data_IF_392242173618
#
_entry.id   IF_392242173618
#
_cell.length_a   1.000
_cell.length_b   1.000
_cell.length_c   1.000
_cell.angle_alpha   90.00
_cell.angle_beta   90.00
_cell.angle_gamma   90.00
#
_symmetry.space_group_name_H-M   'P 1'
#
loop_
_entity.id
_entity.type
_entity.pdbx_description
1 polymer ?
#
# COMPACT_ATOMS: atom_id res chain seq x y z
N UNK A 1 7.19 -2.48 1.75
CA UNK A 1 6.85 -3.23 2.71
C UNK A 1 6.07 -4.35 2.50
N UNK A 2 5.49 -5.15 3.39
CA UNK A 2 4.64 -6.62 3.02
C UNK A 2 4.05 -6.87 4.10
N UNK A 3 2.99 -7.05 3.73
CA UNK A 3 1.88 -7.73 4.76
C UNK A 3 1.91 -9.40 5.22
N UNK A 4 2.38 -9.56 6.29
CA UNK A 4 1.96 -11.36 6.50
C UNK A 4 0.63 -11.74 6.85
N UNK A 5 0.06 -12.55 5.65
CA UNK A 5 -0.95 -12.94 5.81
C UNK A 5 -1.59 -13.91 7.22
N UNK A 6 -0.46 -14.57 7.46
CA UNK A 6 -0.56 -15.61 8.57
C UNK A 6 -0.72 -15.10 10.06
N UNK A 7 -0.04 -13.91 10.34
CA UNK A 7 -0.19 -13.27 11.44
C UNK A 7 -0.80 -11.91 11.43
N UNK A 8 -2.06 -11.79 10.34
CA UNK A 8 -2.51 -10.09 10.23
C UNK A 8 -3.74 -10.68 11.01
N UNK A 9 -3.99 -10.30 12.48
CA UNK A 9 -5.40 -10.31 12.77
C UNK A 9 -6.38 -9.35 12.34
N UNK A 10 -6.24 -8.41 11.50
CA UNK A 10 -6.95 -7.67 11.21
C UNK A 10 -7.63 -6.46 12.06
N UNK A 11 -7.18 -5.74 12.88
CA UNK A 11 -7.25 -5.24 13.92
C UNK A 11 -7.59 -3.72 12.95
N UNK A 12 -6.84 -3.19 11.63
CA UNK A 12 -7.42 -1.84 11.28
C UNK A 12 -6.39 -0.77 11.82
N UNK A 13 -5.15 -0.96 12.70
CA UNK A 13 -4.23 0.22 13.30
C UNK A 13 -3.30 0.40 11.91
N UNK A 14 -3.00 0.09 11.14
CA UNK A 14 -2.27 0.43 10.10
C UNK A 14 -2.69 0.92 9.20
N UNK A 15 -3.86 0.78 8.97
CA UNK A 15 -4.74 1.79 7.77
C UNK A 15 -4.99 3.13 8.89
N UNK A 16 -5.27 3.51 10.04
CA UNK A 16 -5.20 4.79 11.04
C UNK A 16 -4.34 5.05 11.05
N UNK A 17 -2.93 4.82 10.74
CA UNK A 17 -1.94 5.27 11.28
C UNK A 17 -1.09 5.79 10.10
N UNK A 18 -1.97 5.46 8.94
CA UNK A 18 -1.01 5.80 7.27
C UNK A 18 -1.14 7.57 7.26
N UNK A 19 -0.53 8.15 7.32
CA UNK A 19 -0.54 10.02 7.01
C UNK A 19 -1.10 9.89 5.98
N UNK A 20 -0.79 9.24 4.81
CA UNK A 20 -0.47 8.89 3.21
C UNK A 20 -1.87 8.92 2.51
N UNK A 21 -2.86 7.87 3.34
CA UNK A 21 -3.68 7.13 3.24
C UNK A 21 -3.11 5.91 1.88
N UNK A 22 -2.37 5.59 2.26
CA UNK A 22 -1.66 4.25 0.86
C UNK A 22 -2.05 3.46 1.69
N UNK A 23 -2.50 2.80 2.45
CA UNK A 23 -3.61 1.26 2.86
C UNK A 23 -4.70 1.46 3.14
N UNK A 24 -5.08 0.28 2.34
CA UNK A 24 -6.62 0.46 2.03
C UNK A 24 -7.37 -1.04 3.10
N UNK A 25 -8.60 -1.07 3.27
CA UNK A 25 -9.23 -2.09 3.98
C UNK A 25 -9.80 -3.06 2.54
N UNK A 26 -9.60 -4.46 2.64
CA UNK A 26 -10.57 -5.09 1.93
C UNK A 26 -11.49 -6.01 2.65
N UNK A 27 -12.34 -5.85 2.76
CA UNK A 27 -13.64 -6.43 3.55
C UNK A 27 -13.85 -8.03 3.40
N UNK A 28 -13.80 -8.28 2.40
CA UNK A 28 -14.39 -9.79 1.85
C UNK A 28 -13.12 -10.52 2.75
N UNK A 29 -11.83 -10.33 2.76
CA UNK A 29 -10.78 -10.90 3.60
C UNK A 29 -10.28 -10.51 4.81
N UNK A 30 -10.86 -9.63 5.09
CA UNK A 30 -10.81 -9.00 6.71
C UNK A 30 -9.59 -8.30 6.60
N UNK A 31 -8.67 -7.85 5.85
CA UNK A 31 -7.16 -7.87 5.62
C UNK A 31 -6.88 -6.25 5.40
N UNK A 32 -5.74 -5.57 5.53
CA UNK A 32 -5.84 -4.54 4.93
C UNK A 32 -4.61 -4.15 3.14
N UNK A 33 -4.96 -3.60 2.63
CA UNK A 33 -4.17 -3.70 1.05
C UNK A 33 -3.29 -2.91 1.35
N UNK A 34 -2.19 -2.79 1.20
CA UNK A 34 -0.97 -2.12 1.60
C UNK A 34 -0.45 -2.05 0.42
N UNK A 35 0.31 -0.73 0.43
CA UNK A 35 1.51 -0.21 -0.81
C UNK A 35 2.52 -0.95 -0.48
N UNK A 36 3.05 -1.48 -1.54
CA UNK A 36 4.54 -2.05 -0.86
C UNK A 36 5.79 -1.68 -1.95
N UNK A 37 5.51 -0.25 -2.57
CA UNK A 37 6.46 0.59 -3.27
C UNK A 37 7.23 0.11 -4.37
N UNK A 38 6.37 -0.72 -5.16
CA UNK A 38 6.75 -1.98 -6.42
C UNK A 38 6.98 -1.02 -7.40
N UNK A 39 6.33 0.43 -7.53
CA UNK A 39 6.32 1.05 -8.70
C UNK A 39 5.01 0.89 -9.96
N UNK A 40 4.09 -0.40 -10.02
CA UNK A 40 3.40 -0.96 -10.58
C UNK A 40 2.75 -0.10 -11.45
N UNK A 41 1.98 1.18 -10.44
CA UNK A 41 0.95 2.39 -10.67
C UNK A 41 2.03 3.20 -12.03
N UNK A 42 3.02 3.65 -11.97
CA UNK A 42 3.88 4.15 -12.74
C UNK A 42 3.45 3.95 -14.38
N UNK A 43 3.42 2.69 -14.73
CA UNK A 43 3.49 2.01 -15.91
C UNK A 43 1.87 2.01 -16.25
N UNK A 44 0.82 2.27 -15.49
CA UNK A 44 -0.64 2.40 -15.85
C UNK A 44 -1.16 3.89 -15.64
N UNK A 45 -0.02 5.01 -15.36
CA UNK A 45 -0.73 6.40 -15.25
C UNK A 45 -0.77 6.76 -16.88
N UNK A 46 -2.13 6.99 -17.33
CA UNK A 46 -2.16 7.45 -18.78
C UNK A 46 -1.95 8.91 -19.11
N UNK A 47 -1.49 9.61 -17.58
CA UNK A 47 -1.12 11.16 -17.80
C UNK A 47 -0.01 11.52 -17.54
N UNK A 48 0.96 9.97 -17.10
CA UNK A 48 2.60 10.25 -16.55
C UNK A 48 2.36 10.91 -15.74
N UNK A 49 1.83 11.17 -14.48
CA UNK A 49 1.99 12.04 -13.62
C UNK A 49 3.27 11.54 -12.30
N UNK A 50 2.72 10.14 -12.58
CA UNK A 50 3.42 9.71 -11.07
C UNK A 50 4.91 9.38 -11.98
N UNK A 51 6.34 9.12 -10.84
CA UNK A 51 7.31 8.38 -11.24
C UNK A 51 7.97 7.29 -10.29
N UNK A 52 8.53 6.60 -10.70
CA UNK A 52 9.76 6.43 -9.80
C UNK A 52 10.87 6.13 -8.92
N UNK A 53 10.91 7.03 -8.19
CA UNK A 53 12.19 7.14 -7.93
C UNK A 53 13.18 6.65 -6.82
N UNK A 54 14.42 6.10 -6.60
CA UNK A 54 15.31 5.94 -5.72
C UNK A 54 15.80 6.61 -4.50
N UNK A 55 14.99 6.93 -3.37
CA UNK A 55 15.29 7.38 -2.38
C UNK A 55 16.69 6.99 -2.01
N UNK A 56 17.63 7.57 -2.40
CA UNK A 56 19.31 7.46 -1.96
C UNK A 56 18.98 8.08 -0.25
N UNK A 57 19.70 7.30 0.41
CA UNK A 57 20.10 7.94 1.47
C UNK A 57 20.76 9.65 1.91
#
# INVERSE_FOLDING_TARGET
>A
MRLNMDKCIGCGYCVDACPFGAIFWNPEVNKPIVCVYCGYCVDFCPHKVLTFEEVKP
#
